data_IF_140859792776
#
_entry.id   IF_140859792776
#
_cell.length_a   1.000
_cell.length_b   1.000
_cell.length_c   1.000
_cell.angle_alpha   90.00
_cell.angle_beta   90.00
_cell.angle_gamma   90.00
#
_symmetry.space_group_name_H-M   'P 1'
#
loop_
_entity.id
_entity.type
_entity.pdbx_description
1 polymer ?
#
# COMPACT_ATOMS: atom_id res chain seq x y z
N UNK A 1 -8.59 32.45 -32.52
CA UNK A 1 -7.55 31.39 -32.54
C UNK A 1 -8.02 29.99 -32.55
N UNK A 2 -7.69 29.38 -33.64
CA UNK A 2 -7.89 27.94 -33.73
C UNK A 2 -7.07 27.56 -32.46
N UNK A 3 -8.31 26.76 -31.79
CA UNK A 3 -7.64 25.44 -30.98
C UNK A 3 -6.82 25.00 -31.38
N UNK A 4 -5.95 24.97 -30.86
CA UNK A 4 -4.84 23.67 -31.08
C UNK A 4 -5.16 22.47 -30.64
N UNK A 5 -5.60 21.18 -31.34
CA UNK A 5 -5.72 19.79 -30.52
C UNK A 5 -5.06 19.42 -29.60
N UNK A 6 -5.14 18.78 -28.73
CA UNK A 6 -4.28 17.61 -27.90
C UNK A 6 -3.21 17.06 -29.03
N UNK A 7 -2.06 17.11 -28.81
CA UNK A 7 -1.24 16.35 -29.78
C UNK A 7 -0.30 15.88 -28.26
N UNK A 8 0.03 14.62 -28.40
CA UNK A 8 0.60 13.84 -27.41
C UNK A 8 2.21 14.14 -28.18
N UNK A 9 2.97 14.28 -29.36
CA UNK A 9 3.94 14.76 -29.58
C UNK A 9 4.86 16.26 -29.24
N UNK A 10 3.61 16.98 -28.90
CA UNK A 10 3.97 17.73 -28.12
C UNK A 10 4.46 18.14 -26.51
N UNK A 11 3.76 16.50 -25.84
CA UNK A 11 4.21 16.87 -24.58
C UNK A 11 5.41 16.83 -24.24
N UNK A 12 5.78 17.82 -23.31
CA UNK A 12 7.38 18.17 -22.61
C UNK A 12 7.99 16.41 -22.46
N UNK A 13 6.88 15.85 -21.68
CA UNK A 13 7.86 14.54 -21.01
C UNK A 13 7.70 13.49 -21.83
N UNK A 14 7.42 13.53 -23.57
CA UNK A 14 7.61 12.79 -24.42
C UNK A 14 9.03 13.45 -25.53
N UNK A 15 9.38 14.75 -25.33
CA UNK A 15 10.52 15.33 -25.76
C UNK A 15 11.69 14.13 -25.86
N UNK A 16 12.26 13.51 -24.89
CA UNK A 16 13.32 12.72 -25.05
C UNK A 16 12.58 11.66 -25.40
N UNK A 17 11.93 11.21 -24.94
CA UNK A 17 11.09 9.71 -25.36
C UNK A 17 11.32 9.66 -27.07
N UNK A 18 10.61 10.79 -28.02
CA UNK A 18 10.80 10.88 -29.07
C UNK A 18 12.04 10.91 -29.67
N UNK A 19 13.15 11.49 -29.29
CA UNK A 19 14.55 11.32 -29.83
C UNK A 19 14.79 9.72 -29.55
N UNK A 20 14.22 9.04 -28.91
CA UNK A 20 14.64 7.37 -27.82
C UNK A 20 13.94 6.77 -29.41
N UNK A 21 13.08 6.85 -29.46
CA UNK A 21 12.49 6.20 -30.69
C UNK A 21 12.26 7.03 -32.16
N UNK A 22 12.86 8.06 -32.29
CA UNK A 22 12.71 8.44 -33.44
C UNK A 22 12.92 7.67 -34.69
N UNK A 23 13.82 6.65 -34.64
CA UNK A 23 13.96 5.99 -36.09
C UNK A 23 13.13 4.40 -35.67
N UNK A 24 11.90 4.23 -34.87
CA UNK A 24 10.78 3.51 -34.46
C UNK A 24 9.60 3.90 -34.11
N UNK A 25 8.31 3.26 -34.72
CA UNK A 25 7.16 3.67 -33.87
C UNK A 25 6.21 2.45 -33.18
N UNK A 26 6.17 2.76 -32.34
CA UNK A 26 5.51 2.41 -31.20
C UNK A 26 4.49 1.09 -31.82
N UNK A 27 3.49 2.05 -32.49
CA UNK A 27 2.50 1.15 -33.30
C UNK A 27 2.62 0.23 -33.65
N UNK A 28 3.68 0.18 -34.69
CA UNK A 28 4.48 -0.55 -35.67
C UNK A 28 4.99 -2.20 -35.12
N UNK A 29 5.03 -1.86 -33.42
CA UNK A 29 6.27 -3.03 -32.97
C UNK A 29 4.55 -3.35 -32.32
N UNK A 30 3.38 -3.10 -31.72
CA UNK A 30 2.30 -3.27 -31.43
C UNK A 30 1.89 -4.02 -31.82
N UNK A 31 1.53 -3.17 -33.16
CA UNK A 31 0.39 -4.00 -34.44
C UNK A 31 1.58 -5.43 -35.08
N UNK A 32 2.53 -5.35 -35.14
CA UNK A 32 3.34 -7.06 -35.92
C UNK A 32 3.67 -7.93 -34.44
N UNK A 33 3.44 -7.59 -33.08
CA UNK A 33 4.15 -8.37 -31.89
C UNK A 33 2.89 -8.94 -31.03
N UNK A 34 1.43 -7.89 -31.21
CA UNK A 34 -0.06 -8.47 -30.14
C UNK A 34 -0.82 -9.50 -31.05
N UNK A 35 -0.69 -9.41 -32.45
CA UNK A 35 -1.56 -10.04 -32.78
C UNK A 35 -1.21 -11.51 -33.49
N UNK A 36 0.07 -11.65 -33.35
CA UNK A 36 0.93 -13.03 -33.93
C UNK A 36 0.88 -14.33 -32.89
N UNK A 37 0.93 -15.27 -32.95
CA UNK A 37 0.79 -16.62 -32.57
C UNK A 37 2.54 -17.22 -32.82
N UNK A 38 2.63 -17.00 -34.11
CA UNK A 38 4.57 -17.43 -34.52
C UNK A 38 5.43 -16.79 -33.68
N UNK A 39 6.39 -17.68 -32.96
CA UNK A 39 7.55 -17.05 -32.34
C UNK A 39 8.54 -15.70 -33.59
N UNK A 40 8.38 -16.24 -34.57
CA UNK A 40 9.22 -15.41 -35.53
C UNK A 40 8.73 -14.27 -35.90
N UNK A 41 7.23 -14.66 -35.96
CA UNK A 41 6.37 -12.73 -36.24
C UNK A 41 6.77 -11.95 -35.32
N UNK A 42 6.57 -12.32 -34.15
CA UNK A 42 6.59 -11.15 -32.88
C UNK A 42 8.35 -11.19 -32.79
N UNK A 43 9.50 -12.19 -33.00
CA UNK A 43 10.80 -11.67 -32.71
C UNK A 43 11.34 -10.30 -34.04
N UNK A 44 10.94 -10.73 -34.92
CA UNK A 44 11.63 -10.40 -35.74
C UNK A 44 10.98 -8.30 -35.54
N UNK A 45 9.43 -8.02 -35.41
CA UNK A 45 9.29 -6.50 -34.62
C UNK A 45 9.85 -6.08 -33.75
N UNK A 46 9.99 -6.72 -32.69
CA UNK A 46 11.09 -6.65 -31.37
C UNK A 46 12.09 -6.57 -31.61
N UNK A 47 12.95 -7.21 -32.62
CA UNK A 47 14.56 -7.02 -33.10
C UNK A 47 14.13 -5.85 -33.30
N UNK A 48 14.24 -5.66 -34.72
CA UNK A 48 13.89 -3.79 -35.53
C UNK A 48 13.62 -2.60 -34.33
N UNK A 49 12.97 -2.78 -33.65
CA UNK A 49 12.81 -1.94 -32.51
C UNK A 49 14.10 -1.69 -31.36
N UNK A 50 14.45 -2.94 -31.13
CA UNK A 50 15.52 -3.11 -29.98
C UNK A 50 16.92 -2.20 -31.20
N UNK A 51 17.24 -3.07 -32.21
CA UNK A 51 17.90 -2.35 -32.87
C UNK A 51 17.99 -0.81 -33.36
N UNK A 52 16.89 -0.19 -33.68
CA UNK A 52 16.49 1.35 -33.60
C UNK A 52 16.59 2.00 -32.23
N UNK A 53 16.24 1.68 -31.59
CA UNK A 53 16.37 1.95 -29.84
C UNK A 53 17.98 1.97 -29.34
N UNK A 54 18.63 1.06 -29.59
CA UNK A 54 19.86 1.31 -29.26
C UNK A 54 20.84 1.97 -29.94
N UNK A 55 20.59 2.54 -31.09
CA UNK A 55 21.33 2.96 -31.84
C UNK A 55 21.04 5.02 -32.02
N UNK A 56 19.25 5.09 -31.07
CA UNK A 56 19.14 6.65 -30.73
C UNK A 56 19.86 6.61 -29.24
N UNK A 57 19.13 6.01 -28.32
CA UNK A 57 20.44 5.59 -27.35
C UNK A 57 21.83 6.21 -27.25
N UNK A 58 22.35 5.55 -28.36
CA UNK A 58 23.43 6.20 -28.37
C UNK A 58 24.02 7.39 -28.34
N UNK A 59 22.97 8.03 -29.42
CA UNK A 59 23.34 9.52 -30.27
C UNK A 59 22.77 10.33 -28.92
N UNK A 60 22.01 9.79 -27.79
CA UNK A 60 21.70 10.94 -26.47
C UNK A 60 22.68 10.34 -25.41
N UNK A 61 24.08 9.51 -25.85
CA UNK A 61 24.99 9.43 -24.89
C UNK A 61 25.39 11.20 -23.62
N UNK A 62 25.45 11.84 -24.75
CA UNK A 62 26.06 12.94 -23.83
C UNK A 62 24.62 14.02 -23.18
N UNK A 63 23.67 13.95 -23.86
CA UNK A 63 22.54 14.51 -23.25
C UNK A 63 22.14 13.34 -21.48
N UNK A 64 22.17 11.77 -21.59
CA UNK A 64 22.01 11.18 -20.38
C UNK A 64 23.44 11.64 -19.95
N UNK A 65 24.20 11.77 -19.88
CA UNK A 65 25.33 11.96 -19.04
C UNK A 65 25.02 13.12 -17.81
N UNK A 66 24.19 14.29 -18.61
CA UNK A 66 23.45 15.31 -17.71
C UNK A 66 22.44 14.98 -17.51
N UNK A 67 21.65 14.07 -17.93
CA UNK A 67 20.24 14.07 -17.49
C UNK A 67 19.55 12.57 -17.59
N UNK A 68 20.85 11.52 -16.22
CA UNK A 68 21.05 10.33 -16.17
C UNK A 68 19.75 9.80 -15.99
N UNK A 69 18.95 10.57 -14.53
CA UNK A 69 17.87 10.17 -14.06
C UNK A 69 16.45 9.86 -14.53
N UNK A 70 16.57 10.99 -15.60
CA UNK A 70 15.80 10.80 -16.88
C UNK A 70 15.65 9.77 -17.91
N UNK A 71 17.16 9.85 -18.03
CA UNK A 71 17.18 8.91 -19.28
C UNK A 71 17.03 7.38 -18.52
N UNK A 72 17.47 7.10 -17.49
CA UNK A 72 17.11 6.05 -16.86
C UNK A 72 15.56 5.56 -16.90
N UNK A 73 14.81 6.60 -16.35
CA UNK A 73 13.47 6.10 -16.17
C UNK A 73 13.03 5.97 -17.57
N UNK A 74 13.05 6.83 -18.58
CA UNK A 74 12.56 6.38 -19.78
C UNK A 74 13.59 5.56 -20.69
N UNK A 75 14.46 4.80 -20.29
CA UNK A 75 14.93 3.79 -20.80
C UNK A 75 14.17 2.59 -20.20
N UNK A 76 13.71 2.55 -19.24
CA UNK A 76 13.14 1.21 -18.65
C UNK A 76 11.45 1.23 -18.52
N UNK A 77 11.06 2.19 -19.15
CA UNK A 77 9.49 2.62 -19.65
C UNK A 77 9.34 1.77 -20.62
N UNK A 78 10.92 1.69 -21.35
CA UNK A 78 10.92 1.18 -22.87
C UNK A 78 10.60 -0.04 -22.92
N UNK A 79 12.16 -0.69 -22.06
CA UNK A 79 11.98 -2.61 -21.59
C UNK A 79 10.97 -2.89 -21.45
N UNK A 80 10.15 -2.10 -20.11
CA UNK A 80 9.04 -2.65 -19.56
C UNK A 80 7.86 -2.82 -20.57
N UNK A 81 7.62 -1.39 -21.11
CA UNK A 81 6.95 -1.68 -22.74
C UNK A 81 6.71 -2.95 -23.74
N UNK A 82 8.11 -3.08 -23.79
CA UNK A 82 8.11 -4.67 -24.67
C UNK A 82 7.72 -5.29 -23.90
N UNK A 83 8.32 -5.76 -22.65
CA UNK A 83 8.03 -6.92 -22.33
C UNK A 83 6.59 -7.14 -21.97
N UNK A 84 5.86 -6.14 -21.88
CA UNK A 84 4.34 -5.85 -21.86
C UNK A 84 3.43 -6.26 -23.32
N UNK A 85 3.76 -5.94 -24.00
CA UNK A 85 3.61 -6.17 -25.62
C UNK A 85 3.78 -7.68 -25.61
N UNK A 86 4.97 -8.24 -25.33
CA UNK A 86 5.37 -9.40 -25.42
C UNK A 86 4.33 -10.64 -24.46
N UNK A 87 4.03 -9.90 -23.23
CA UNK A 87 3.46 -10.21 -22.15
C UNK A 87 1.48 -10.47 -22.79
N UNK A 88 1.34 -9.92 -23.80
CA UNK A 88 0.18 -8.95 -24.09
C UNK A 88 -0.38 -10.28 -25.72
N UNK A 89 0.80 -10.70 -26.03
CA UNK A 89 1.07 -11.53 -27.33
C UNK A 89 0.13 -12.57 -27.35
N UNK A 90 -0.20 -13.31 -28.44
CA UNK A 90 -0.59 -14.35 -28.59
C UNK A 90 0.25 -15.59 -28.72
N UNK A 91 1.52 -15.38 -28.32
CA UNK A 91 2.39 -16.51 -28.00
C UNK A 91 2.15 -17.56 -27.27
N UNK A 92 2.88 -18.65 -27.24
CA UNK A 92 2.75 -19.92 -26.23
C UNK A 92 3.20 -19.29 -24.96
N UNK A 93 3.66 -19.91 -23.50
CA UNK A 93 4.54 -19.16 -22.25
C UNK A 93 5.50 -19.26 -22.67
N UNK A 94 5.61 -20.25 -23.06
CA UNK A 94 7.28 -20.51 -23.41
C UNK A 94 8.23 -19.71 -24.55
N UNK A 95 7.11 -19.21 -25.16
CA UNK A 95 8.00 -18.28 -27.14
C UNK A 95 8.28 -16.94 -25.76
N UNK A 96 6.84 -16.71 -24.80
CA UNK A 96 7.07 -15.12 -24.47
C UNK A 96 8.17 -15.25 -23.37
N UNK A 97 8.48 -16.42 -22.67
CA UNK A 97 9.35 -15.96 -21.90
C UNK A 97 10.61 -16.40 -22.35
N UNK A 98 11.06 -16.89 -23.65
CA UNK A 98 12.06 -16.61 -24.50
C UNK A 98 12.12 -15.36 -25.44
N UNK A 99 11.95 -14.64 -25.63
CA UNK A 99 11.36 -13.47 -25.84
C UNK A 99 11.74 -12.48 -24.73
N UNK A 100 11.17 -12.61 -23.50
CA UNK A 100 11.61 -11.93 -22.20
C UNK A 100 12.84 -12.06 -22.04
N UNK A 101 13.48 -13.32 -22.11
CA UNK A 101 14.70 -13.49 -21.72
C UNK A 101 15.81 -13.08 -22.41
N UNK A 102 15.60 -12.54 -23.62
CA UNK A 102 16.04 -11.44 -24.70
C UNK A 102 16.11 -10.05 -24.37
N UNK A 103 15.59 -9.72 -23.93
CA UNK A 103 15.08 -8.23 -23.43
C UNK A 103 16.39 -8.46 -22.61
N UNK A 104 16.29 -9.38 -21.24
CA UNK A 104 16.44 -8.90 -20.23
C UNK A 104 18.13 -9.45 -19.83
N UNK A 105 18.41 -10.15 -20.76
CA UNK A 105 20.06 -11.10 -20.79
C UNK A 105 20.81 -10.24 -21.35
N UNK A 106 19.99 -10.09 -22.77
CA UNK A 106 20.88 -9.31 -23.69
C UNK A 106 20.76 -7.81 -24.11
N UNK A 107 19.92 -7.01 -23.97
CA UNK A 107 18.96 -5.90 -24.77
C UNK A 107 19.48 -4.89 -23.48
N UNK A 108 18.71 -5.22 -22.48
CA UNK A 108 19.03 -4.39 -21.34
C UNK A 108 20.43 -4.53 -20.71
N UNK A 109 21.92 -5.50 -20.65
CA UNK A 109 22.74 -5.26 -20.46
C UNK A 109 23.68 -4.74 -21.28
N UNK A 110 23.73 -4.65 -22.60
CA UNK A 110 24.01 -3.99 -23.95
C UNK A 110 23.52 -2.33 -24.11
N UNK A 111 22.55 -1.70 -23.50
CA UNK A 111 22.04 -0.79 -22.90
C UNK A 111 22.89 0.32 -22.17
N UNK A 112 23.39 -0.68 -21.19
CA UNK A 112 23.51 0.04 -20.10
C UNK A 112 25.00 -0.07 -19.96
N UNK A 113 25.95 -1.18 -20.65
CA UNK A 113 27.35 -1.48 -20.96
C UNK A 113 28.27 -0.03 -21.11
N UNK A 114 27.38 0.88 -21.41
CA UNK A 114 27.91 2.42 -22.16
C UNK A 114 28.20 2.92 -20.83
N UNK A 115 27.65 2.46 -19.50
CA UNK A 115 28.46 3.37 -18.32
C UNK A 115 27.74 4.90 -18.37
N UNK A 116 26.22 5.59 -19.61
CA UNK A 116 26.30 6.37 -19.87
C UNK A 116 25.53 7.29 -18.41
N UNK A 117 25.24 6.65 -17.89
CA UNK A 117 23.97 6.56 -16.16
C UNK A 117 24.40 5.55 -15.73
N UNK A 118 24.22 5.70 -14.41
CA UNK A 118 23.90 4.59 -13.28
C UNK A 118 22.43 4.41 -12.77
N UNK A 119 21.44 2.79 -13.19
CA UNK A 119 20.22 2.71 -13.11
C UNK A 119 20.16 1.24 -12.92
N UNK A 120 19.74 0.72 -11.68
CA UNK A 120 19.28 -0.34 -11.27
C UNK A 120 17.89 -0.64 -11.85
N UNK A 121 17.62 -1.66 -12.47
CA UNK A 121 16.35 -2.87 -13.08
C UNK A 121 16.43 -3.87 -12.35
N UNK A 122 15.42 -3.97 -11.08
CA UNK A 122 14.96 -5.52 -10.88
C UNK A 122 13.91 -5.65 -11.82
N UNK A 123 13.88 -6.98 -12.75
CA UNK A 123 12.21 -7.39 -13.27
C UNK A 123 10.88 -7.90 -12.32
N UNK A 124 11.36 -8.11 -11.39
CA UNK A 124 9.95 -8.19 -11.03
C UNK A 124 8.98 -7.52 -10.73
N UNK A 125 7.73 -7.63 -10.37
CA UNK A 125 6.92 -7.20 -10.46
C UNK A 125 6.49 -6.20 -9.77
N UNK A 126 7.09 -5.87 -8.70
CA UNK A 126 6.90 -5.12 -7.79
C UNK A 126 7.60 -3.79 -7.99
N UNK A 127 8.84 -3.95 -8.75
CA UNK A 127 10.15 -3.06 -9.83
C UNK A 127 9.51 -2.43 -10.52
N UNK A 128 8.65 -3.05 -11.38
CA UNK A 128 8.12 -2.65 -12.26
C UNK A 128 7.03 -1.93 -12.27
N UNK A 129 6.21 -1.81 -11.14
CA UNK A 129 5.32 -1.22 -11.05
C UNK A 129 5.45 -0.11 -10.37
N UNK A 130 6.59 0.18 -9.09
CA UNK A 130 7.05 1.06 -8.92
C UNK A 130 7.51 2.33 -10.03
N UNK A 131 8.55 1.74 -11.02
CA UNK A 131 8.78 2.21 -11.80
C UNK A 131 7.80 2.70 -12.56
N UNK A 132 6.67 2.19 -13.21
CA UNK A 132 5.43 3.09 -13.91
C UNK A 132 4.84 4.09 -12.86
N UNK A 133 4.94 4.44 -12.43
CA UNK A 133 4.14 4.91 -10.72
C UNK A 133 5.17 6.12 -10.82
N UNK A 134 6.22 6.26 -10.43
CA UNK A 134 7.91 7.02 -10.70
C UNK A 134 7.57 7.48 -12.30
N UNK A 135 7.87 6.71 -12.99
CA UNK A 135 7.56 7.60 -14.66
C UNK A 135 6.31 8.43 -14.66
N UNK A 136 5.24 7.72 -14.15
CA UNK A 136 3.73 8.43 -14.15
C UNK A 136 3.55 9.75 -13.40
N UNK A 137 4.22 9.96 -12.31
CA UNK A 137 4.13 11.05 -11.81
C UNK A 137 5.20 12.40 -11.93
N UNK A 138 6.64 11.73 -13.00
CA UNK A 138 7.30 12.46 -13.68
C UNK A 138 6.46 13.20 -14.73
N UNK A 139 5.67 12.26 -15.52
CA UNK A 139 5.20 12.52 -16.43
C UNK A 139 4.09 13.62 -16.44
N UNK A 140 3.39 13.83 -15.84
CA UNK A 140 1.96 14.36 -15.12
C UNK A 140 2.91 15.69 -14.13
N UNK A 141 4.20 15.53 -13.67
CA UNK A 141 4.82 16.98 -13.33
C UNK A 141 5.17 17.84 -14.83
N UNK A 142 5.96 16.89 -15.55
CA UNK A 142 6.18 17.70 -16.93
C UNK A 142 5.13 18.31 -17.78
N UNK A 143 4.26 17.54 -17.87
CA UNK A 143 3.26 17.96 -18.45
C UNK A 143 2.06 18.84 -18.35
N UNK A 144 2.14 19.19 -16.61
CA UNK A 144 1.41 19.94 -16.03
C UNK A 144 0.27 21.03 -16.96
N UNK A 145 1.03 22.04 -17.52
CA UNK A 145 0.72 22.87 -18.52
C UNK A 145 -0.13 22.69 -19.46
N UNK A 146 0.30 21.28 -20.08
CA UNK A 146 -0.87 20.93 -20.71
C UNK A 146 -1.89 19.92 -20.66
N UNK A 147 -2.01 19.58 -19.85
CA UNK A 147 -3.12 18.86 -18.72
C UNK A 147 -3.95 19.54 -18.96
N UNK A 148 -3.83 20.87 -18.13
CA UNK A 148 -4.76 21.86 -17.87
C UNK A 148 -6.17 22.32 -19.17
N UNK A 149 -5.94 22.69 -20.21
CA UNK A 149 -6.75 22.41 -21.47
C UNK A 149 -7.22 21.45 -21.98
N UNK A 150 -6.68 19.85 -21.78
CA UNK A 150 -6.49 18.99 -22.64
C UNK A 150 -7.21 17.59 -21.35
N UNK A 151 -7.94 17.34 -19.92
CA UNK A 151 -7.37 16.47 -19.14
C UNK A 151 -8.06 15.56 -19.78
N UNK A 152 -9.30 15.34 -20.35
CA UNK A 152 -10.11 14.25 -21.05
C UNK A 152 -9.09 13.41 -21.98
N UNK A 153 -8.30 14.09 -22.82
CA UNK A 153 -7.67 13.33 -24.25
C UNK A 153 -6.17 12.97 -22.96
N UNK A 154 -5.77 13.79 -22.86
CA UNK A 154 -4.47 13.37 -22.08
C UNK A 154 -4.85 11.84 -20.79
N UNK A 155 -6.25 11.93 -20.41
CA UNK A 155 -6.49 10.57 -19.70
C UNK A 155 -6.86 9.35 -20.45
N UNK A 156 -6.70 9.92 -21.72
CA UNK A 156 -6.86 8.74 -22.49
C UNK A 156 -5.59 8.31 -23.61
N UNK A 157 -4.95 9.42 -23.61
CA UNK A 157 -3.50 9.10 -23.72
C UNK A 157 -2.87 8.18 -22.78
N UNK A 158 -2.99 8.52 -21.06
CA UNK A 158 -2.13 7.72 -20.45
C UNK A 158 -2.70 6.16 -20.21
N UNK A 159 -3.98 5.91 -20.42
CA UNK A 159 -4.92 4.63 -20.91
C UNK A 159 -3.81 3.75 -21.90
N UNK A 160 -3.98 4.91 -23.17
CA UNK A 160 -3.13 3.99 -24.02
C UNK A 160 -1.69 3.51 -23.56
N UNK A 161 -0.94 4.30 -23.31
CA UNK A 161 0.47 4.15 -22.96
C UNK A 161 0.80 3.26 -21.89
N UNK A 162 -0.50 3.15 -21.00
CA UNK A 162 -0.37 1.78 -19.74
C UNK A 162 -0.76 0.73 -19.61
N UNK A 163 -1.22 0.68 -21.01
CA UNK A 163 -2.27 -0.40 -21.26
C UNK A 163 -1.96 -2.17 -21.08
N UNK A 164 -0.37 -2.23 -21.35
CA UNK A 164 0.34 -3.34 -21.83
C UNK A 164 1.23 -3.15 -21.05
N UNK A 165 1.60 -2.30 -19.97
CA UNK A 165 2.27 -2.61 -18.45
C UNK A 165 0.87 -2.86 -17.47
N UNK A 166 0.02 -2.44 -17.31
CA UNK A 166 -1.32 -2.87 -16.74
C UNK A 166 -1.58 -4.60 -16.65
N UNK A 167 -1.65 -4.65 -18.21
CA UNK A 167 -2.38 -6.27 -18.54
C UNK A 167 -1.41 -7.30 -18.04
N UNK A 168 -0.30 -7.40 -17.67
CA UNK A 168 0.44 -8.10 -16.72
C UNK A 168 1.10 -7.52 -15.37
N UNK A 169 0.97 -6.67 -15.18
CA UNK A 169 1.10 -6.30 -13.60
C UNK A 169 -0.04 -5.53 -13.10
N UNK A 170 -1.37 -6.03 -13.47
CA UNK A 170 -2.17 -6.16 -12.47
C UNK A 170 -3.12 -7.17 -12.85
N UNK A 171 -2.77 -8.72 -12.82
CA UNK A 171 -3.77 -9.29 -13.11
C UNK A 171 -5.13 -9.65 -12.42
N UNK A 172 -5.38 -9.10 -11.44
CA UNK A 172 -7.01 -8.51 -11.03
C UNK A 172 -7.08 -7.09 -11.10
N UNK A 173 -7.92 -6.92 -12.20
CA UNK A 173 -7.51 -5.34 -12.35
C UNK A 173 -8.52 -5.12 -11.14
N UNK A 174 -8.86 -3.80 -10.54
CA UNK A 174 -9.88 -3.36 -10.05
C UNK A 174 -9.27 -3.72 -7.65
N UNK A 175 -8.49 -4.87 -7.76
CA UNK A 175 -8.10 -5.66 -6.68
C UNK A 175 -6.65 -5.04 -6.11
N UNK A 176 -5.88 -4.41 -7.00
CA UNK A 176 -4.47 -3.77 -6.31
C UNK A 176 -4.38 -2.33 -6.51
N UNK A 177 -4.30 -1.96 -4.67
CA UNK A 177 -4.51 -0.93 -4.46
C UNK A 177 -2.81 -0.24 -4.61
N UNK A 178 -2.21 1.26 -4.35
CA UNK A 178 -1.22 1.25 -4.17
C UNK A 178 -1.41 2.75 -2.52
N UNK A 179 -0.19 2.66 -2.34
CA UNK A 179 -0.10 3.39 -1.38
C UNK A 179 1.14 4.51 -1.66
N UNK A 180 1.36 5.70 -1.75
CA UNK A 180 2.82 6.58 -1.79
C UNK A 180 2.13 7.26 -0.92
N UNK A 181 3.51 7.40 -0.04
CA UNK A 181 3.28 8.21 1.79
C UNK A 181 4.86 8.59 1.88
N UNK A 182 4.44 9.70 2.08
CA UNK A 182 5.62 10.66 2.66
C UNK A 182 5.42 12.31 3.39
N UNK A 183 6.34 12.98 3.74
CA UNK A 183 6.19 13.87 4.69
C UNK A 183 4.97 15.19 3.88
N UNK A 184 5.30 14.65 2.39
CA UNK A 184 4.46 15.96 1.56
C UNK A 184 3.68 14.96 0.44
N UNK A 185 3.47 14.15 0.78
CA UNK A 185 2.56 13.04 -0.25
C UNK A 185 2.11 12.07 0.33
N UNK A 186 0.60 11.70 -0.26
CA UNK A 186 -0.57 10.66 0.63
C UNK A 186 -1.44 10.67 -0.79
N UNK A 187 -1.34 9.26 -0.98
CA UNK A 187 -1.97 8.69 -1.96
C UNK A 187 -2.41 7.59 -2.07
N UNK A 188 -3.59 7.55 -1.78
CA UNK A 188 -4.18 5.88 -2.06
C UNK A 188 -5.40 5.91 -3.06
N UNK A 189 -5.05 4.83 -3.83
CA UNK A 189 -5.74 5.06 -5.28
C UNK A 189 -5.67 3.34 -5.67
N UNK A 190 -6.56 2.56 -6.56
CA UNK A 190 -6.31 1.57 -7.20
C UNK A 190 -5.18 2.08 -8.46
N UNK A 191 -4.39 1.08 -8.65
CA UNK A 191 -2.79 0.83 -9.47
C UNK A 191 -3.22 1.49 -10.75
N UNK A 192 -4.10 0.65 -11.86
CA UNK A 192 -4.70 0.53 -12.99
C UNK A 192 -5.26 2.23 -13.05
N UNK A 193 -6.28 2.71 -11.92
CA UNK A 193 -7.09 3.95 -12.75
C UNK A 193 -5.91 4.87 -11.95
N UNK A 194 -4.59 4.81 -11.29
CA UNK A 194 -3.60 5.61 -10.68
C UNK A 194 -3.03 6.43 -12.03
N UNK A 195 -2.50 5.24 -12.54
CA UNK A 195 -1.81 5.36 -14.05
C UNK A 195 -2.51 6.15 -15.60
N UNK A 196 -3.73 5.92 -15.49
CA UNK A 196 -4.57 5.85 -16.23
C UNK A 196 -5.52 7.69 -16.14
N UNK A 197 -4.92 8.13 -14.91
CA UNK A 197 -5.46 9.52 -14.73
C UNK A 197 -4.39 10.81 -14.37
N UNK A 198 -4.62 11.63 -15.18
CA UNK A 198 -4.11 13.20 -14.42
C UNK A 198 -4.60 13.79 -13.15
N UNK A 199 -5.47 13.20 -12.67
CA UNK A 199 -5.87 14.20 -10.93
C UNK A 199 -4.45 13.82 -9.95
N UNK A 200 -3.57 13.48 -10.35
CA UNK A 200 -2.02 13.36 -9.26
C UNK A 200 -1.32 14.15 -9.69
N UNK A 201 -1.42 15.01 -10.40
CA UNK A 201 -0.35 16.26 -10.67
C UNK A 201 0.00 17.03 -8.69
N UNK A 202 0.90 16.78 -8.49
CA UNK A 202 1.71 17.17 -7.07
C UNK A 202 2.53 18.51 -7.44
N UNK A 203 2.64 19.45 -6.33
CA UNK A 203 3.67 20.69 -6.71
C UNK A 203 4.61 19.81 -5.63
N UNK A 204 5.47 18.93 -5.50
CA UNK A 204 6.40 18.36 -4.96
C UNK A 204 7.34 18.10 -5.14
N UNK A 205 8.65 18.12 -4.53
CA UNK A 205 9.77 17.85 -5.05
C UNK A 205 10.21 15.90 -4.85
N UNK A 206 9.47 15.67 -6.20
CA UNK A 206 9.55 14.59 -6.54
C UNK A 206 10.95 13.85 -6.80
N UNK A 207 11.96 14.42 -6.40
CA UNK A 207 13.42 13.83 -6.19
C UNK A 207 13.71 13.23 -5.22
N UNK A 208 12.23 13.33 -3.86
CA UNK A 208 12.65 13.55 -2.59
C UNK A 208 12.36 12.00 -2.56
N UNK A 209 11.36 11.37 -3.74
CA UNK A 209 10.40 10.44 -3.60
C UNK A 209 10.99 8.89 -3.43
N UNK A 210 11.31 8.53 -2.35
CA UNK A 210 11.94 6.77 -2.52
C UNK A 210 11.27 6.06 -2.95
N UNK A 211 11.53 4.64 -3.38
CA UNK A 211 11.06 3.40 -4.07
C UNK A 211 10.31 2.75 -2.50
N UNK A 212 10.37 2.78 -1.70
CA UNK A 212 10.09 2.24 0.13
C UNK A 212 8.64 3.37 0.56
N UNK A 213 8.60 4.38 -0.33
CA UNK A 213 7.21 4.97 -0.14
C UNK A 213 6.08 4.84 -1.15
N UNK A 214 6.39 3.97 -1.48
CA UNK A 214 5.24 3.27 -2.47
C UNK A 214 5.59 1.59 -2.15
N UNK A 215 4.13 1.33 -1.85
CA UNK A 215 3.39 0.09 -1.44
C UNK A 215 2.28 -0.05 -1.95
N UNK A 216 2.33 -1.49 -2.12
CA UNK A 216 0.86 -2.08 -2.47
C UNK A 216 0.31 -3.42 -1.78
N UNK A 217 -0.92 -2.82 -1.97
CA UNK A 217 -1.87 -4.38 -1.67
C UNK A 217 -2.94 -4.63 -2.34
N UNK A 218 -3.61 -5.77 -2.38
CA UNK A 218 -5.14 -5.86 -2.74
C UNK A 218 -5.55 -6.05 -1.01
N UNK A 219 -5.41 -6.36 0.17
CA UNK A 219 -5.97 -5.47 1.16
C UNK A 219 -5.91 -4.06 1.63
N UNK A 220 -7.01 -3.40 1.42
CA UNK A 220 -7.53 -2.24 2.02
C UNK A 220 -7.17 -2.45 3.17
N UNK A 221 -7.12 -3.05 4.18
CA UNK A 221 -7.77 -2.83 5.68
C UNK A 221 -5.67 -3.08 6.10
N UNK A 222 -5.19 -3.78 5.59
CA UNK A 222 -3.62 -3.78 5.80
C UNK A 222 -3.43 -1.98 5.53
N UNK A 223 -3.45 -1.59 3.74
CA UNK A 223 -3.43 -0.55 3.96
C UNK A 223 -3.58 0.81 4.40
N UNK A 224 -4.78 0.83 4.90
CA UNK A 224 -5.21 1.67 5.71
C UNK A 224 -4.40 1.19 7.09
N UNK A 225 -4.49 -0.27 7.95
CA UNK A 225 -3.58 0.38 8.91
C UNK A 225 -2.01 0.91 9.23
N UNK A 226 -1.40 0.67 7.76
CA UNK A 226 -0.15 0.81 7.37
C UNK A 226 0.03 2.50 7.36
N UNK A 227 -0.92 3.22 6.93
CA UNK A 227 -1.02 4.77 7.20
C UNK A 227 -0.22 5.50 8.50
N UNK A 228 0.77 5.92 8.34
CA UNK A 228 1.19 6.79 9.19
C UNK A 228 1.18 7.91 9.84
N UNK A 229 0.36 8.19 10.95
CA UNK A 229 0.06 9.30 11.31
C UNK A 229 0.67 10.39 12.07
N UNK A 230 2.09 10.27 11.95
CA UNK A 230 3.47 10.99 12.86
C UNK A 230 4.01 11.58 11.75
N UNK A 231 3.69 11.52 10.47
CA UNK A 231 4.28 11.53 8.62
C UNK A 231 3.38 13.34 8.35
N UNK A 232 2.43 13.35 9.22
CA UNK A 232 1.83 14.86 8.94
C UNK A 232 1.98 15.88 9.40
N UNK A 233 2.75 16.98 8.47
CA UNK A 233 3.54 17.90 8.96
C UNK A 233 2.06 18.90 9.46
N UNK A 234 2.16 19.28 10.74
CA UNK A 234 1.00 20.02 11.12
C UNK A 234 1.55 21.85 10.62
N UNK A 235 2.49 21.85 10.19
CA UNK A 235 2.36 22.81 9.58
C UNK A 235 2.56 22.69 7.86
N UNK A 236 1.58 23.70 7.54
CA UNK A 236 1.13 23.12 6.33
C UNK A 236 1.96 24.02 5.32
N UNK A 237 3.22 23.17 4.87
CA UNK A 237 3.80 23.22 3.79
C UNK A 237 2.92 23.76 2.38
N UNK A 238 3.10 24.73 1.53
CA UNK A 238 2.17 24.96 0.17
C UNK A 238 1.99 23.67 -0.79
N UNK A 239 3.00 22.58 -0.64
CA UNK A 239 3.57 21.89 -1.75
C UNK A 239 2.95 20.66 -0.96
N UNK A 240 1.81 20.51 -0.33
CA UNK A 240 1.40 18.72 0.58
C UNK A 240 0.16 18.26 -0.72
N UNK A 241 0.49 17.32 -0.57
CA UNK A 241 -0.46 16.32 -2.08
C UNK A 241 -0.93 15.32 -1.42
N UNK A 242 -2.41 15.32 -1.40
CA UNK A 242 -3.12 14.35 -0.19
C UNK A 242 -4.58 14.22 -1.63
N UNK A 243 -4.67 12.78 -1.74
CA UNK A 243 -5.66 12.41 -2.55
C UNK A 243 -7.10 11.72 -1.47
N UNK A 244 -8.28 12.00 -2.35
CA UNK A 244 -9.39 12.31 -1.47
C UNK A 244 -9.50 10.80 -0.47
N UNK A 245 -8.99 10.17 -1.04
CA UNK A 245 -9.45 8.75 -0.60
C UNK A 245 -8.05 8.55 0.66
N UNK A 246 -6.94 8.53 0.47
CA UNK A 246 -5.82 9.06 1.16
C UNK A 246 -6.56 9.81 3.22
N UNK A 247 -7.15 11.11 2.66
CA UNK A 247 -7.37 11.55 3.56
C UNK A 247 -8.99 10.66 4.17
N UNK A 248 -10.29 10.47 3.64
CA UNK A 248 -11.03 9.74 4.13
C UNK A 248 -10.64 8.49 4.64
N UNK A 249 -9.50 7.51 4.47
CA UNK A 249 -9.24 6.57 4.89
C UNK A 249 -8.29 6.99 6.50
N UNK A 250 -7.87 8.18 6.19
CA UNK A 250 -6.72 8.47 7.33
C UNK A 250 -8.21 8.90 8.42
N UNK A 251 -8.99 9.59 8.16
CA UNK A 251 -10.05 10.25 9.11
C UNK A 251 -10.97 8.63 9.87
N UNK A 252 -11.14 7.82 8.56
CA UNK A 252 -11.28 6.39 9.43
C UNK A 252 -10.33 5.74 10.40
N UNK A 253 -9.38 5.33 9.91
CA UNK A 253 -7.80 5.09 11.09
C UNK A 253 -8.30 5.74 12.34
N UNK A 254 -8.40 6.89 12.13
CA UNK A 254 -7.90 8.04 13.15
C UNK A 254 -9.71 7.32 14.23
N UNK A 255 -10.76 7.94 13.39
CA UNK A 255 -11.88 7.35 13.96
C UNK A 255 -11.90 6.26 14.79
N UNK A 256 -11.53 5.04 14.35
CA UNK A 256 -11.16 3.73 15.25
C UNK A 256 -10.49 3.66 16.14
N UNK A 257 -9.37 4.37 15.79
CA UNK A 257 -8.24 4.36 17.18
C UNK A 257 -9.08 5.33 18.15
N UNK A 258 -9.57 6.77 18.25
CA UNK A 258 -10.04 7.20 19.00
C UNK A 258 -11.56 6.37 20.02
N UNK A 259 -12.52 5.65 18.83
CA UNK A 259 -13.55 4.46 19.34
C UNK A 259 -12.62 3.26 20.71
N UNK A 260 -11.81 3.03 20.04
CA UNK A 260 -10.54 1.74 20.75
C UNK A 260 -10.45 2.46 21.99
N UNK A 261 -9.97 3.66 21.98
CA UNK A 261 -9.29 4.26 22.97
C UNK A 261 -10.67 4.76 24.04
N UNK A 262 -11.66 4.95 23.49
CA UNK A 262 -12.91 5.79 24.28
C UNK A 262 -13.48 3.98 25.07
N UNK A 263 -13.75 2.63 23.96
CA UNK A 263 -13.63 1.90 24.89
C UNK A 263 -12.61 1.33 26.20
N UNK A 264 -11.65 1.29 25.68
CA UNK A 264 -10.86 0.94 26.79
C UNK A 264 -10.88 2.29 27.91
N UNK A 265 -11.13 3.13 28.15
CA UNK A 265 -11.19 4.08 29.05
C UNK A 265 -12.30 3.77 30.14
N UNK A 266 -13.55 3.28 29.19
CA UNK A 266 -14.46 2.90 29.80
C UNK A 266 -14.65 1.75 30.70
N UNK A 267 -13.91 0.55 29.62
CA UNK A 267 -13.26 -0.09 30.62
C UNK A 267 -12.33 -0.68 31.73
N UNK A 268 -11.41 0.28 31.81
CA UNK A 268 -10.67 0.72 32.67
C UNK A 268 -11.32 1.44 33.91
N UNK A 269 -12.23 2.23 33.73
CA UNK A 269 -12.97 3.10 34.76
C UNK A 269 -13.83 2.17 35.43
N UNK A 270 -15.16 0.96 34.71
CA UNK A 270 -15.54 0.19 35.23
C UNK A 270 -14.67 -0.96 36.28
N UNK A 271 -13.56 -1.53 35.82
CA UNK A 271 -12.63 -2.15 36.33
C UNK A 271 -12.26 -1.56 37.53
N UNK A 272 -11.79 -0.13 38.07
CA UNK A 272 -11.66 0.48 38.87
C UNK A 272 -12.84 1.13 39.41
N UNK A 273 -13.88 0.68 39.58
CA UNK A 273 -14.91 0.95 40.40
C UNK A 273 -15.44 -0.15 41.03
N UNK A 274 -15.16 -0.84 40.43
CA UNK A 274 -15.61 -2.71 40.51
C UNK A 274 -14.22 -2.70 41.76
N UNK A 275 -13.05 -2.97 41.70
CA UNK A 275 -12.04 -2.86 42.40
C UNK A 275 -12.94 -2.06 43.56
N UNK A 276 -13.17 -0.71 43.85
CA UNK A 276 -13.29 0.11 44.62
C UNK A 276 -14.21 -0.34 45.34
N UNK A 277 -15.54 -1.05 44.83
CA UNK A 277 -16.88 -1.53 45.59
C UNK A 277 -16.50 -3.00 46.31
N UNK A 278 -15.52 -4.17 45.34
CA UNK A 278 -14.61 -5.06 46.53
C UNK A 278 -13.92 -4.68 47.95
N UNK A 279 -13.35 -4.04 47.29
CA UNK A 279 -12.36 -3.39 48.68
C UNK A 279 -13.19 -2.50 49.61
N UNK A 280 -14.63 -2.02 49.23
CA UNK A 280 -15.21 -1.50 50.29
C UNK A 280 -16.51 -2.94 50.80
N UNK A 281 -16.74 -3.42 49.89
CA UNK A 281 -17.44 -4.91 50.71
C UNK A 281 -16.28 -5.79 51.55
N UNK A 282 -14.92 -6.08 51.03
CA UNK A 282 -13.58 -6.70 52.17
C UNK A 282 -13.83 -5.83 53.43
N UNK A 283 -13.56 -4.45 53.44
CA UNK A 283 -13.07 -3.95 54.29
C UNK A 283 -13.94 -2.95 55.06
N UNK A 284 -14.76 -2.50 54.74
CA UNK A 284 -16.03 -2.08 55.22
C UNK A 284 -17.07 -2.48 56.17
N UNK A 285 -17.21 -1.67 57.81
CA UNK A 285 -17.90 -1.92 58.25
C UNK A 285 -19.55 -2.68 57.53
N UNK A 286 -20.04 -2.08 56.30
CA UNK A 286 -20.80 -2.46 54.94
C UNK A 286 -20.71 -4.19 54.66
N UNK A 287 -19.77 -4.60 54.54
CA UNK A 287 -19.55 -6.15 54.39
C UNK A 287 -19.94 -6.87 55.78
N UNK A 288 -19.65 -6.50 57.01
CA UNK A 288 -19.76 -7.14 57.90
C UNK A 288 -21.32 -7.14 58.43
N UNK A 289 -21.80 -5.91 57.96
CA UNK A 289 -23.34 -6.15 58.12
C UNK A 289 -24.14 -6.83 57.53
N UNK A 290 -24.01 -7.20 55.79
CA UNK A 290 -24.33 -7.84 54.82
C UNK A 290 -24.41 -9.36 55.39
N UNK A 291 -22.96 -9.71 56.03
CA UNK A 291 -23.14 -10.85 56.11
C UNK A 291 -23.76 -11.40 57.60
N UNK A 292 -23.64 -10.15 58.63
CA UNK A 292 -24.66 -10.45 59.40
C UNK A 292 -26.05 -10.48 59.03
N UNK A 293 -26.73 -9.82 58.17
CA UNK A 293 -27.99 -9.68 57.40
C UNK A 293 -28.82 -10.83 57.21
N UNK A 294 -27.55 -11.34 56.29
CA UNK A 294 -27.77 -13.33 55.46
C UNK A 294 -27.47 -14.04 56.88
N UNK A 295 -26.90 -14.15 57.54
CA UNK A 295 -27.10 -15.13 58.47
C UNK A 295 -28.24 -14.81 59.48
N UNK A 296 -28.85 -13.82 59.69
CA UNK A 296 -29.99 -13.78 60.64
C UNK A 296 -31.21 -14.31 59.42
N UNK A 297 -31.17 -14.51 58.26
CA UNK A 297 -32.26 -15.22 57.28
C UNK A 297 -32.31 -16.58 57.82
N UNK A 298 -31.25 -17.06 57.87
CA UNK A 298 -30.92 -18.65 58.05
C UNK A 298 -31.15 -19.15 59.55
N UNK A 299 -31.07 -18.76 60.27
CA UNK A 299 -31.39 -18.47 61.97
C UNK A 299 -33.16 -18.32 62.13
N UNK A 300 -33.37 -17.43 61.24
CA UNK A 300 -35.15 -17.57 61.26
C UNK A 300 -35.31 -18.34 60.84
N UNK A 301 -35.44 -19.45 59.24
CA UNK A 301 -35.74 -20.48 58.85
C UNK A 301 -35.60 -21.42 59.94
N UNK A 302 -34.52 -21.89 60.52
CA UNK A 302 -34.16 -23.25 60.98
C UNK A 302 -34.77 -23.21 62.52
N UNK A 303 -35.25 -21.93 63.10
CA UNK A 303 -36.13 -22.10 64.30
C UNK A 303 -37.70 -22.21 64.19
N UNK A 304 -38.41 -22.52 63.20
CA UNK A 304 -39.62 -22.84 62.88
C UNK A 304 -39.88 -24.19 62.63
N UNK A 305 -39.06 -25.22 63.35
CA UNK A 305 -38.93 -26.40 63.37
C UNK A 305 -38.56 -27.18 64.83
N UNK A 306 -38.69 -27.03 65.75
CA UNK A 306 -39.07 -28.02 66.65
C UNK A 306 -39.35 -28.05 68.27
N UNK A 307 -40.65 -27.79 68.70
CA UNK A 307 -41.17 -27.95 70.33
C UNK A 307 -41.52 -29.54 70.12
N UNK A 308 -40.52 -30.41 71.06
CA UNK A 308 -40.84 -31.41 71.60
C UNK A 308 -40.09 -30.87 73.24
N UNK A 309 -40.79 -30.95 74.19
CA UNK A 309 -39.89 -30.77 75.72
C UNK A 309 -40.10 -32.39 76.50
N UNK A 310 -38.85 -32.65 76.46
CA UNK A 310 -38.53 -33.29 78.02
C UNK A 310 -37.38 -34.02 77.96
N UNK A 311 -36.98 -33.75 79.31
CA UNK A 311 -36.25 -34.95 80.17
C UNK A 311 -34.60 -34.84 80.07
N UNK A 312 -34.07 -34.67 81.05
CA UNK A 312 -32.75 -34.84 82.06
C UNK A 312 -31.46 -34.63 81.69
N UNK A 313 -30.37 -34.61 82.89
CA UNK A 313 -29.63 -35.18 83.55
C UNK A 313 -28.24 -34.80 82.88
N UNK A 314 -27.72 -33.79 84.12
CA UNK A 314 -26.29 -34.17 84.41
C UNK A 314 -24.80 -34.46 84.07
N UNK A 315 -24.02 -33.55 84.76
CA UNK A 315 -22.64 -33.89 85.11
C UNK A 315 -21.93 -33.64 83.77
N UNK A 316 -20.91 -32.70 83.27
CA UNK A 316 -19.62 -32.92 84.26
C UNK A 316 -18.82 -32.56 82.90
N UNK A 317 -17.80 -31.55 82.95
CA UNK A 317 -16.22 -32.30 83.31
C UNK A 317 -15.05 -32.24 81.98
N UNK A 318 -14.17 -31.71 82.11
CA UNK A 318 -12.66 -31.91 81.46
C UNK A 318 -13.12 -31.20 80.09
N UNK A 319 -12.12 -30.60 79.67
CA UNK A 319 -10.38 -30.16 80.05
C UNK A 319 -9.81 -30.15 78.71
N UNK A 320 -9.12 -29.31 78.22
CA UNK A 320 -8.47 -28.96 77.22
C UNK A 320 -7.22 -29.89 76.61
N UNK A 321 -7.11 -29.73 75.34
CA UNK A 321 -5.56 -29.93 74.81
C UNK A 321 -5.26 -29.48 73.88
N UNK A 322 -4.18 -28.86 73.64
CA UNK A 322 -3.18 -28.14 72.48
C UNK A 322 -2.67 -29.36 71.68
N UNK A 323 -2.86 -28.85 70.46
CA UNK A 323 -1.54 -29.50 69.89
C UNK A 323 -1.11 -28.63 68.01
N UNK A 324 0.19 -28.29 68.37
CA UNK A 324 0.81 -27.65 67.51
C UNK A 324 1.54 -28.68 66.43
N UNK A 325 1.98 -28.21 64.86
CA UNK A 325 1.77 -28.80 64.05
C UNK A 325 3.19 -29.35 63.36
N UNK A 326 2.85 -31.03 62.80
CA UNK A 326 4.51 -31.34 62.45
C UNK A 326 4.61 -31.59 60.95
N UNK A 327 5.73 -30.83 60.48
CA UNK A 327 6.11 -30.51 59.09
C UNK A 327 6.79 -32.03 58.72
N UNK A 328 6.59 -32.66 57.27
CA UNK A 328 7.68 -33.43 56.63
C UNK A 328 8.65 -33.23 55.12
N UNK A 329 9.49 -33.62 55.51
CA UNK A 329 10.35 -33.87 54.13
C UNK A 329 9.51 -34.12 52.76
#
# INVERSE_FOLDING_TARGET
MESGGFDKEELPSNKYKKKLCEKYDIPKLEGGALYVSEYEDCEVPVEDFYKNFITSHDNLKTECKKNGLKCCRDVNYYLDLVTGIIKASQLEDSDKSKLIKKVESEWEPNIRAQNIYTCERQTDLDSTRKRGILQHLYDLKEDENFILPYAEDYNKYLKEKWKNIISYTDLQPSALFIKIENNSMGIIENYGQFLGSSDYICNNNLDELNKEEITFSRDLNSLINSISLDRISPNGDKNICYNKNYVDMLKYKALNIQKINNLLFIGIALLGVSLALILLYDYSPLGIWFRRCTKKKIEVDENSNEELPELYENSENIGRYITYPSMSH
#
